data_IF_974711030655
#
_entry.id   IF_974711030655
#
_cell.length_a   1.000
_cell.length_b   1.000
_cell.length_c   1.000
_cell.angle_alpha   90.00
_cell.angle_beta   90.00
_cell.angle_gamma   90.00
#
_symmetry.space_group_name_H-M   'P 1'
#
loop_
_entity.id
_entity.type
_entity.pdbx_description
1 polymer ?
#
# COMPACT_ATOMS: atom_id res chain seq x y z
N UNK A 1 16.95 -13.38 -5.47
CA UNK A 1 16.17 -13.48 -4.14
C UNK A 1 14.59 -14.01 -4.68
N UNK A 2 13.38 -14.33 -3.52
CA UNK A 2 12.25 -15.18 -3.35
C UNK A 2 11.50 -14.65 -4.81
N UNK A 3 11.30 -13.43 -4.68
CA UNK A 3 10.53 -12.47 -5.84
C UNK A 3 11.87 -12.22 -7.19
N UNK A 4 12.20 -12.91 -7.60
CA UNK A 4 13.24 -12.78 -9.01
C UNK A 4 12.48 -12.99 -10.20
N UNK A 5 12.45 -11.68 -11.02
CA UNK A 5 11.57 -12.03 -12.20
C UNK A 5 9.88 -11.49 -12.02
N UNK A 6 10.03 -10.87 -11.01
CA UNK A 6 8.34 -10.68 -10.18
C UNK A 6 8.35 -9.12 -9.56
N UNK A 7 7.24 -8.86 -9.19
CA UNK A 7 6.64 -7.79 -8.84
C UNK A 7 7.33 -7.69 -7.19
N UNK A 8 8.42 -7.37 -6.67
CA UNK A 8 8.53 -7.02 -5.15
C UNK A 8 7.61 -6.25 -4.11
N UNK A 9 7.05 -5.03 -4.71
CA UNK A 9 6.99 -4.26 -4.24
C UNK A 9 6.25 -3.20 -5.01
N UNK A 10 5.17 -2.51 -4.66
CA UNK A 10 5.01 -1.27 -5.44
C UNK A 10 4.78 0.20 -4.68
N UNK A 11 5.03 1.03 -5.46
CA UNK A 11 5.53 2.32 -4.83
C UNK A 11 4.10 3.45 -4.61
N UNK A 12 3.57 3.30 -3.85
CA UNK A 12 1.77 3.70 -3.64
C UNK A 12 1.90 5.71 -2.96
N UNK A 13 0.71 6.64 -3.59
CA UNK A 13 0.41 7.78 -2.97
C UNK A 13 -1.00 7.63 -2.69
N UNK A 14 -0.73 7.98 -1.18
CA UNK A 14 -2.04 8.30 -0.70
C UNK A 14 -2.92 9.29 -0.79
N UNK A 15 -4.35 8.92 -0.97
CA UNK A 15 -5.22 9.88 -1.30
C UNK A 15 -6.06 10.59 -0.06
N UNK A 16 -5.58 10.68 0.58
CA UNK A 16 -6.01 11.06 2.19
C UNK A 16 -6.67 9.71 2.83
N UNK A 17 -6.03 9.31 3.45
CA UNK A 17 -7.01 7.42 4.59
C UNK A 17 -7.41 8.23 5.90
N UNK A 18 -8.56 8.27 6.26
CA UNK A 18 -8.59 8.32 7.86
C UNK A 18 -8.64 6.67 7.83
N UNK A 19 -7.37 6.78 9.13
CA UNK A 19 -7.20 5.79 10.08
C UNK A 19 -8.74 4.97 10.44
N UNK A 20 -8.25 3.91 11.04
CA UNK A 20 -9.71 3.32 12.08
C UNK A 20 -9.59 4.39 13.19
N UNK A 21 -8.87 5.30 13.53
CA UNK A 21 -8.99 6.09 14.57
C UNK A 21 -9.03 7.94 13.80
N UNK A 22 -9.35 8.02 14.99
CA UNK A 22 -9.62 10.12 14.56
C UNK A 22 -8.67 10.55 14.20
N UNK A 23 -7.87 10.29 15.26
CA UNK A 23 -6.51 11.05 14.73
C UNK A 23 -5.30 10.43 13.95
N UNK A 24 -5.17 9.21 13.69
CA UNK A 24 -4.77 8.39 12.22
C UNK A 24 -4.94 9.22 11.37
N UNK A 25 -4.70 10.37 10.97
CA UNK A 25 -5.14 10.87 9.46
C UNK A 25 -3.66 10.60 8.59
N UNK A 26 -3.67 10.31 7.53
CA UNK A 26 -2.64 10.39 6.73
C UNK A 26 -3.04 10.98 5.35
N UNK A 27 -1.97 12.52 5.63
CA UNK A 27 -2.05 12.95 4.60
C UNK A 27 -2.09 13.26 3.00
N UNK A 28 -2.80 13.69 2.61
CA UNK A 28 -3.13 13.22 0.83
C UNK A 28 -1.42 13.80 0.59
N UNK A 29 -1.10 12.83 -0.87
CA UNK A 29 0.24 12.45 -1.09
C UNK A 29 1.38 12.15 -0.52
N UNK A 30 1.56 11.32 0.67
CA UNK A 30 2.07 10.84 1.21
C UNK A 30 2.76 9.48 0.33
N UNK A 31 3.84 9.46 0.06
CA UNK A 31 4.75 8.48 -0.34
C UNK A 31 5.23 7.03 0.39
N UNK A 32 4.55 5.89 -0.31
CA UNK A 32 5.64 4.78 0.68
C UNK A 32 5.07 3.49 -0.09
N UNK A 33 5.86 2.52 0.47
CA UNK A 33 5.86 1.36 -0.09
C UNK A 33 5.35 0.37 0.13
N UNK A 34 4.68 -0.53 -0.44
CA UNK A 34 3.70 -1.44 -0.03
C UNK A 34 4.98 -3.07 -0.66
N UNK A 35 5.43 -3.54 0.10
CA UNK A 35 6.00 -5.28 -0.32
C UNK A 35 5.34 -6.61 0.04
N UNK A 36 3.78 -6.51 0.92
CA UNK A 36 3.65 -7.72 1.89
C UNK A 36 1.93 -7.75 1.45
N UNK A 37 1.20 -8.98 1.19
CA UNK A 37 -0.08 -8.87 1.08
C UNK A 37 -0.30 -9.00 -0.08
N UNK A 38 0.78 -9.29 -1.38
CA UNK A 38 0.57 -9.43 -2.49
C UNK A 38 0.40 -11.30 -2.96
N UNK A 39 -0.09 -12.09 -3.37
CA UNK A 39 -0.32 -13.19 -4.14
C UNK A 39 0.70 -13.32 -5.15
N UNK A 40 1.65 -14.40 -5.30
CA UNK A 40 2.26 -14.95 -6.11
C UNK A 40 1.49 -14.45 -7.62
N UNK A 41 0.61 -14.60 -7.90
CA UNK A 41 -0.31 -14.11 -9.30
C UNK A 41 -0.60 -12.58 -9.52
N UNK A 42 -0.84 -11.89 -8.17
CA UNK A 42 -0.53 -10.56 -8.34
C UNK A 42 0.85 -10.23 -8.45
N UNK A 43 2.08 -11.00 -7.57
CA UNK A 43 3.23 -10.35 -8.12
C UNK A 43 3.59 -10.50 -9.66
N UNK A 44 3.06 -11.69 -10.41
CA UNK A 44 3.64 -11.85 -11.48
C UNK A 44 2.83 -11.27 -12.48
N UNK A 45 1.75 -10.52 -12.30
CA UNK A 45 0.85 -9.75 -12.54
C UNK A 45 0.49 -8.71 -11.93
N UNK A 46 1.16 -7.31 -11.82
CA UNK A 46 1.21 -6.17 -10.67
C UNK A 46 -0.32 -5.60 -10.81
N UNK A 47 -1.01 -4.85 -10.06
CA UNK A 47 -1.43 -3.94 -10.03
C UNK A 47 -1.66 -2.68 -11.24
N UNK A 48 -1.92 -2.13 -12.17
CA UNK A 48 -1.99 -1.24 -12.94
C UNK A 48 -1.57 0.05 -12.41
N UNK A 49 -0.15 0.91 -13.25
CA UNK A 49 -0.19 2.03 -12.38
C UNK A 49 -0.93 3.35 -12.86
N UNK A 50 -1.55 3.38 -11.58
CA UNK A 50 -2.91 4.57 -11.54
C UNK A 50 -4.08 3.60 -10.84
N UNK A 51 -3.48 2.33 -9.97
CA UNK A 51 -4.82 1.45 -9.62
C UNK A 51 -4.75 2.49 -8.58
N UNK A 52 -6.01 2.10 -8.19
CA UNK A 52 -6.41 2.48 -6.79
C UNK A 52 -6.68 1.35 -5.77
N UNK A 53 -5.90 0.91 -4.22
CA UNK A 53 -5.86 -0.11 -3.69
C UNK A 53 -5.89 0.14 -2.35
N UNK A 54 -6.31 -0.82 -2.03
CA UNK A 54 -6.62 -0.80 -0.39
C UNK A 54 -5.67 -1.44 0.29
N UNK A 55 -5.48 -1.31 1.62
CA UNK A 55 -4.33 -1.50 1.81
C UNK A 55 -4.51 -1.15 3.77
N UNK A 56 -3.94 -2.21 4.38
CA UNK A 56 -3.78 -2.01 6.35
C UNK A 56 -2.67 -1.61 6.38
N UNK A 57 -2.16 -0.98 7.64
CA UNK A 57 -1.51 -0.68 8.24
C UNK A 57 -1.21 -0.95 10.19
N UNK A 58 -0.13 -0.83 10.24
CA UNK A 58 -0.35 -0.90 12.25
C UNK A 58 -0.33 0.19 12.69
N UNK A 59 0.36 0.97 12.30
CA UNK A 59 1.02 2.62 13.01
C UNK A 59 1.19 3.26 11.86
N UNK A 60 1.31 4.81 12.39
CA UNK A 60 2.23 5.59 11.78
C UNK A 60 3.35 6.25 12.49
N UNK A 61 4.39 6.56 11.56
CA UNK A 61 5.73 6.58 11.73
C UNK A 61 5.08 8.27 12.12
N UNK A 62 6.38 9.32 12.92
CA UNK A 62 6.10 10.29 13.77
C UNK A 62 5.97 11.41 12.31
N UNK A 63 6.62 10.78 11.43
CA UNK A 63 6.29 11.80 10.02
C UNK A 63 4.59 11.10 8.96
N UNK A 64 3.78 10.77 9.74
CA UNK A 64 2.23 10.13 9.46
C UNK A 64 2.64 9.19 7.92
N UNK A 65 3.81 8.46 7.49
CA UNK A 65 3.91 7.61 6.93
C UNK A 65 3.57 5.94 7.35
N UNK A 66 2.74 5.54 6.47
CA UNK A 66 1.93 4.00 7.54
C UNK A 66 3.26 2.98 7.49
N UNK A 67 2.83 2.27 8.51
CA UNK A 67 4.12 1.51 9.22
C UNK A 67 3.97 -0.05 8.53
N UNK A 68 4.45 -0.80 8.09
CA UNK A 68 4.16 -2.20 7.72
C UNK A 68 2.70 -1.90 6.88
N UNK A 69 3.11 -1.50 5.91
CA UNK A 69 1.85 -1.56 5.06
C UNK A 69 1.55 -2.89 4.16
N UNK A 70 0.41 -3.35 4.33
CA UNK A 70 0.27 -4.70 3.91
C UNK A 70 -1.19 -4.33 2.95
N UNK A 71 -0.53 -4.56 1.77
CA UNK A 71 -2.02 -4.98 0.85
C UNK A 71 -2.93 -5.76 0.84
N UNK A 72 -4.75 -5.48 0.55
CA UNK A 72 -5.64 -6.05 0.71
C UNK A 72 -6.27 -6.40 -0.52
N UNK A 73 -6.47 -5.21 -1.71
CA UNK A 73 -7.02 -5.36 -2.80
C UNK A 73 -7.22 -4.18 -3.72
N UNK A 74 -6.72 -4.36 -5.09
CA UNK A 74 -7.40 -3.44 -6.03
C UNK A 74 -8.99 -2.70 -5.68
N UNK A 75 -9.23 -1.90 -5.74
CA UNK A 75 -10.56 -1.23 -5.26
C UNK A 75 -11.14 -1.44 -6.91
N UNK A 76 -11.99 -1.67 -7.08
CA UNK A 76 -12.96 -1.81 -8.21
C UNK A 76 -14.04 -0.75 -7.55
N UNK A 77 -14.24 0.65 -8.65
CA UNK A 77 -14.83 1.25 -8.14
C UNK A 77 -16.52 1.10 -9.46
#
# INVERSE_FOLDING_TARGET
GKYAGLMGSVTCKALSAAGSNLDEQIASGVKFKIGSGFSDEERANPPKIGSIITYKYQNLTAKGVPRFPVFLRVRED
#
